data_IF_928074331070
#
_entry.id   IF_928074331070
#
_cell.length_a   1.000
_cell.length_b   1.000
_cell.length_c   1.000
_cell.angle_alpha   90.00
_cell.angle_beta   90.00
_cell.angle_gamma   90.00
#
_symmetry.space_group_name_H-M   'P 1'
#
loop_
_entity.id
_entity.type
_entity.pdbx_description
1 polymer ?
#
# COMPACT_ATOMS: atom_id res chain seq x y z
N UNK A 1 -10.99 -61.82 30.55
CA UNK A 1 -10.93 -62.64 29.32
C UNK A 1 -10.80 -62.26 27.81
N UNK A 2 -9.47 -62.81 27.37
CA UNK A 2 -8.81 -61.56 25.82
C UNK A 2 -8.69 -63.75 25.31
N UNK A 3 -9.61 -63.27 24.03
CA UNK A 3 -9.65 -63.94 23.13
C UNK A 3 -9.25 -63.34 21.64
N UNK A 4 -7.33 -63.41 21.44
CA UNK A 4 -7.23 -64.66 20.43
C UNK A 4 -7.40 -64.11 18.91
N UNK A 5 -6.75 -63.63 18.15
CA UNK A 5 -5.97 -64.44 17.27
C UNK A 5 -6.31 -63.85 15.70
N UNK A 6 -5.25 -64.19 14.27
CA UNK A 6 -4.05 -64.72 14.17
C UNK A 6 -3.89 -64.30 12.95
N UNK A 7 -2.48 -64.36 12.84
CA UNK A 7 -1.72 -64.96 11.87
C UNK A 7 -1.53 -63.95 10.57
N UNK A 8 -0.19 -63.97 9.49
CA UNK A 8 1.13 -64.28 9.28
C UNK A 8 1.19 -64.15 8.08
N UNK A 9 2.95 -64.09 7.78
CA UNK A 9 3.35 -64.29 6.74
C UNK A 9 3.08 -63.58 5.39
N UNK A 10 4.14 -63.16 4.21
CA UNK A 10 5.20 -63.34 4.23
C UNK A 10 6.15 -62.86 3.25
N UNK A 11 7.26 -62.90 3.45
CA UNK A 11 8.72 -61.87 2.42
C UNK A 11 8.45 -61.68 1.42
N UNK A 12 8.77 -60.56 0.52
CA UNK A 12 9.16 -60.46 -0.56
C UNK A 12 10.41 -59.58 -0.66
N UNK A 13 11.44 -60.17 -0.98
CA UNK A 13 12.69 -59.54 -1.78
C UNK A 13 12.64 -59.40 -3.11
N UNK A 14 12.32 -58.24 -4.00
CA UNK A 14 13.26 -58.24 -5.56
C UNK A 14 14.30 -57.29 -5.42
N UNK A 15 15.45 -57.09 -5.12
CA UNK A 15 16.19 -56.31 -6.01
C UNK A 15 16.59 -56.65 -7.62
N UNK A 16 16.34 -55.94 -8.26
CA UNK A 16 17.26 -55.50 -9.46
C UNK A 16 16.88 -53.87 -9.92
N UNK A 17 18.50 -53.57 -10.47
CA UNK A 17 18.74 -52.10 -10.71
C UNK A 17 18.81 -51.81 -11.79
N UNK A 18 19.69 -50.49 -11.96
CA UNK A 18 19.83 -49.48 -13.57
C UNK A 18 19.08 -48.77 -13.86
N UNK A 19 18.74 -47.43 -13.81
CA UNK A 19 19.60 -46.96 -15.04
C UNK A 19 19.74 -45.52 -14.48
N UNK A 20 21.32 -45.16 -14.54
CA UNK A 20 21.39 -43.67 -13.85
C UNK A 20 20.34 -42.66 -15.15
N UNK A 21 19.63 -41.72 -14.42
CA UNK A 21 19.11 -40.43 -15.74
C UNK A 21 19.56 -39.48 -14.47
N UNK A 22 20.58 -38.97 -15.12
CA UNK A 22 21.03 -37.11 -14.80
C UNK A 22 19.41 -36.11 -15.36
N UNK A 23 18.53 -36.19 -14.44
CA UNK A 23 17.52 -34.68 -14.74
C UNK A 23 17.92 -33.81 -14.12
N UNK A 24 18.92 -33.27 -14.47
CA UNK A 24 19.12 -31.45 -14.35
C UNK A 24 18.01 -30.82 -14.67
N UNK A 25 17.04 -30.81 -13.10
CA UNK A 25 15.50 -30.51 -13.33
C UNK A 25 16.24 -29.01 -12.58
N UNK A 26 15.91 -27.89 -13.45
CA UNK A 26 16.34 -26.41 -13.19
C UNK A 26 15.73 -26.24 -11.79
N UNK A 27 16.67 -25.52 -10.90
CA UNK A 27 16.75 -24.77 -10.14
C UNK A 27 15.92 -23.65 -10.58
N UNK A 28 14.37 -23.72 -10.32
CA UNK A 28 13.19 -22.92 -10.61
C UNK A 28 13.28 -22.19 -9.73
N UNK A 29 13.87 -20.87 -9.28
CA UNK A 29 13.90 -19.84 -8.45
C UNK A 29 12.05 -19.01 -7.75
N UNK A 30 11.25 -20.16 -8.04
CA UNK A 30 9.89 -20.35 -7.59
C UNK A 30 9.66 -19.95 -6.38
N UNK A 31 9.72 -18.39 -5.78
CA UNK A 31 9.08 -18.23 -4.05
C UNK A 31 8.27 -19.18 -3.98
N UNK A 32 8.11 -19.52 -2.67
CA UNK A 32 6.73 -20.88 -2.33
C UNK A 32 5.67 -19.75 -2.34
N UNK A 33 4.37 -19.98 -2.34
CA UNK A 33 3.11 -19.75 -2.67
C UNK A 33 2.40 -19.62 -1.41
N UNK A 34 2.38 -17.91 -0.45
CA UNK A 34 2.33 -17.81 0.71
C UNK A 34 -0.15 -17.85 0.47
N UNK A 35 -0.57 -19.32 1.36
CA UNK A 35 -2.14 -18.98 1.74
C UNK A 35 -2.23 -17.76 2.32
N UNK A 36 -3.18 -17.00 2.46
CA UNK A 36 -3.63 -16.23 2.68
C UNK A 36 -5.33 -16.03 2.58
N UNK A 37 -5.43 -16.75 4.51
CA UNK A 37 -6.70 -16.88 4.98
C UNK A 37 -7.91 -16.01 4.60
N UNK A 38 -8.85 -15.60 4.28
CA UNK A 38 -10.33 -15.34 4.43
C UNK A 38 -11.57 -16.00 4.81
N UNK A 39 -12.21 -15.18 5.42
CA UNK A 39 -13.33 -16.14 6.17
C UNK A 39 -14.26 -14.91 5.84
N UNK A 40 -15.72 -15.90 5.51
CA UNK A 40 -17.09 -14.81 4.98
C UNK A 40 -18.31 -15.73 6.17
N UNK A 41 -18.29 -14.71 6.93
CA UNK A 41 -19.35 -15.09 7.93
C UNK A 41 -20.78 -14.38 7.42
N UNK A 42 -21.93 -14.87 8.40
CA UNK A 42 -22.89 -13.45 7.98
C UNK A 42 -23.18 -12.10 7.56
N UNK A 43 -22.38 -11.61 8.16
CA UNK A 43 -22.07 -10.29 8.57
C UNK A 43 -20.74 -9.21 7.70
N UNK A 44 -20.20 -10.20 7.92
CA UNK A 44 -18.79 -9.54 6.54
C UNK A 44 -17.83 -10.67 6.75
N UNK A 45 -16.46 -10.40 5.26
CA UNK A 45 -15.59 -11.01 5.58
C UNK A 45 -14.75 -10.44 6.25
N UNK A 46 -13.96 -11.64 6.77
CA UNK A 46 -12.28 -10.92 7.43
C UNK A 46 -11.15 -11.37 6.59
N UNK A 47 -9.55 -10.83 6.85
CA UNK A 47 -9.28 -9.54 6.92
C UNK A 47 -9.44 -8.71 6.65
N UNK A 48 -9.92 -7.74 6.87
CA UNK A 48 -10.23 -5.97 6.15
C UNK A 48 -8.96 -5.67 5.72
N UNK A 49 -7.63 -6.07 5.92
CA UNK A 49 -6.62 -5.62 5.36
C UNK A 49 -6.09 -6.82 5.44
N UNK A 50 -4.97 -7.18 4.01
CA UNK A 50 -3.86 -8.66 3.71
C UNK A 50 -2.56 -7.30 3.55
N UNK A 51 -1.60 -7.71 3.83
CA UNK A 51 -0.54 -7.13 3.42
C UNK A 51 -0.03 -8.45 2.37
N UNK A 52 0.87 -7.84 1.50
CA UNK A 52 1.56 -8.88 0.12
C UNK A 52 2.51 -8.65 -0.38
N UNK A 53 3.75 -8.97 -0.85
CA UNK A 53 4.93 -8.20 -1.82
C UNK A 53 4.62 -8.18 -3.24
N UNK A 54 5.26 -6.91 -3.89
CA UNK A 54 5.46 -7.17 -4.99
C UNK A 54 5.90 -8.58 -6.14
N UNK A 55 4.76 -8.46 -6.97
CA UNK A 55 5.61 -10.34 -7.23
C UNK A 55 5.10 -11.17 -6.64
N UNK A 56 4.56 -11.21 -5.52
CA UNK A 56 4.19 -12.04 -4.60
C UNK A 56 3.16 -12.96 -5.01
N UNK A 57 3.77 -14.52 -5.22
CA UNK A 57 2.68 -15.49 -5.46
C UNK A 57 1.72 -16.03 -4.60
N UNK A 58 0.38 -15.32 -4.27
CA UNK A 58 -0.73 -15.44 -3.02
C UNK A 58 -1.74 -16.28 -3.63
N UNK A 59 -1.94 -17.55 -2.98
CA UNK A 59 -3.43 -18.61 -2.75
C UNK A 59 -4.46 -17.30 -1.64
N UNK A 60 -5.36 -16.82 -2.49
CA UNK A 60 -6.76 -16.28 -0.89
C UNK A 60 -7.30 -17.68 -1.17
N UNK A 61 -7.16 -18.26 0.02
CA UNK A 61 -8.37 -19.17 0.51
C UNK A 61 -9.61 -18.51 1.12
N UNK A 62 -10.57 -18.51 0.59
CA UNK A 62 -11.79 -18.27 1.06
C UNK A 62 -12.79 -19.45 1.56
N UNK A 63 -12.89 -19.41 3.52
CA UNK A 63 -13.89 -20.01 3.55
C UNK A 63 -15.30 -19.68 3.68
N UNK A 64 -16.23 -19.93 2.82
CA UNK A 64 -17.33 -19.33 3.82
C UNK A 64 -18.10 -20.08 5.04
N UNK A 65 -18.20 -19.36 6.12
CA UNK A 65 -19.05 -20.22 7.30
C UNK A 65 -20.62 -19.69 7.41
N UNK A 66 -20.91 -18.97 6.33
CA UNK A 66 -21.98 -18.38 5.83
C UNK A 66 -22.83 -19.28 6.24
N UNK A 67 -24.47 -19.27 5.95
CA UNK A 67 -25.26 -20.45 5.61
C UNK A 67 -25.80 -19.96 4.18
N UNK A 68 -25.45 -18.77 3.83
CA UNK A 68 -25.97 -18.74 2.31
C UNK A 68 -24.37 -18.36 0.90
N UNK A 69 -24.41 -18.51 -0.36
CA UNK A 69 -23.84 -18.18 -1.26
C UNK A 69 -22.99 -17.01 -0.83
N UNK A 70 -21.78 -16.55 -1.17
CA UNK A 70 -20.59 -15.34 -1.43
C UNK A 70 -20.36 -15.56 -2.14
N UNK A 71 -19.60 -14.01 -3.28
CA UNK A 71 -18.49 -13.93 -4.12
C UNK A 71 -17.38 -13.34 -3.90
N UNK A 72 -16.25 -13.04 -4.18
CA UNK A 72 -15.59 -12.60 -4.07
C UNK A 72 -14.63 -12.68 -5.74
N UNK A 73 -14.45 -11.26 -5.71
CA UNK A 73 -14.05 -10.37 -6.84
C UNK A 73 -13.05 -9.68 -6.52
N UNK A 74 -11.88 -9.16 -7.59
CA UNK A 74 -10.90 -8.01 -7.39
C UNK A 74 -11.35 -6.39 -7.70
N UNK A 75 -11.16 -5.48 -7.85
CA UNK A 75 -11.58 -4.38 -8.22
C UNK A 75 -10.25 -3.12 -7.84
N UNK A 76 -10.68 -2.28 -8.13
CA UNK A 76 -9.33 -1.32 -7.96
C UNK A 76 -7.84 -1.77 -8.53
N UNK A 77 -7.49 -1.79 -9.51
CA UNK A 77 -6.46 -2.67 -9.99
C UNK A 77 -6.16 -4.25 -9.52
N UNK A 78 -6.99 -4.84 -8.53
CA UNK A 78 -6.93 -6.32 -8.76
C UNK A 78 -7.91 -6.81 -9.49
N UNK A 79 -7.05 -8.10 -10.36
CA UNK A 79 -7.28 -8.69 -11.81
C UNK A 79 -8.07 -9.98 -11.19
N UNK A 80 -8.90 -10.11 -10.55
CA UNK A 80 -9.53 -11.56 -10.27
C UNK A 80 -11.09 -11.56 -10.39
N UNK A 81 -11.43 -12.64 -11.44
CA UNK A 81 -12.97 -12.52 -11.58
C UNK A 81 -13.77 -12.86 -10.48
N UNK A 82 -15.12 -12.41 -10.62
CA UNK A 82 -15.72 -12.71 -9.81
C UNK A 82 -16.10 -14.01 -9.70
N UNK A 83 -16.20 -14.56 -8.23
CA UNK A 83 -16.14 -16.22 -8.06
C UNK A 83 -16.91 -16.68 -6.80
N UNK A 84 -17.76 -17.23 -7.42
CA UNK A 84 -18.87 -18.04 -6.37
C UNK A 84 -18.66 -18.93 -5.29
N UNK A 85 -18.52 -18.69 -4.09
CA UNK A 85 -18.05 -19.54 -2.85
C UNK A 85 -19.32 -20.01 -2.25
N UNK A 86 -19.69 -21.54 -2.26
CA UNK A 86 -20.97 -21.91 -1.67
C UNK A 86 -20.41 -22.02 -0.05
N UNK A 87 -22.05 -21.92 0.33
CA UNK A 87 -22.25 -22.02 1.59
C UNK A 87 -21.25 -22.95 2.17
N UNK A 88 -20.65 -23.02 3.51
CA UNK A 88 -20.16 -23.87 3.92
C UNK A 88 -18.76 -24.85 3.04
N UNK A 89 -18.28 -24.14 1.94
CA UNK A 89 -17.12 -24.17 0.95
C UNK A 89 -16.18 -23.44 1.36
N UNK A 90 -14.91 -24.16 0.83
CA UNK A 90 -13.74 -23.28 0.80
C UNK A 90 -13.38 -23.45 -0.91
N UNK A 91 -13.02 -21.47 -1.36
CA UNK A 91 -12.78 -21.48 -2.67
C UNK A 91 -10.75 -21.03 -2.80
N UNK A 92 -10.24 -21.31 -3.60
CA UNK A 92 -8.95 -20.90 -3.08
C UNK A 92 -8.76 -20.36 -4.94
N UNK A 93 -8.22 -19.05 -4.68
CA UNK A 93 -7.80 -18.21 -6.35
C UNK A 93 -6.34 -17.92 -6.01
N UNK A 94 -5.81 -18.19 -7.03
CA UNK A 94 -4.64 -18.28 -6.90
C UNK A 94 -4.31 -16.58 -7.71
N UNK A 95 -3.49 -15.66 -7.25
CA UNK A 95 -2.99 -14.59 -7.38
C UNK A 95 -1.95 -14.07 -7.44
N UNK A 96 -1.40 -13.62 -8.38
CA UNK A 96 0.50 -12.64 -8.86
C UNK A 96 0.31 -11.11 -8.33
N UNK A 97 0.48 -10.99 -7.52
CA UNK A 97 -0.08 -10.00 -6.92
C UNK A 97 0.93 -8.65 -8.74
N UNK A 98 0.39 -7.53 -9.28
CA UNK A 98 0.99 -6.72 -9.90
C UNK A 98 2.10 -6.24 -9.48
N UNK A 99 3.19 -5.92 -10.33
CA UNK A 99 4.53 -5.06 -9.69
C UNK A 99 3.89 -3.48 -10.40
N UNK A 100 2.67 -3.08 -9.70
CA UNK A 100 1.83 -1.83 -9.70
C UNK A 100 1.55 -0.78 -9.08
N UNK A 101 1.50 0.25 -8.53
CA UNK A 101 1.42 1.50 -7.74
C UNK A 101 -0.30 1.84 -7.56
N UNK A 102 -1.14 0.89 -8.35
CA UNK A 102 -2.33 1.18 -8.10
C UNK A 102 -2.44 0.78 -6.77
N UNK A 103 -4.06 1.39 -6.37
CA UNK A 103 -4.59 0.41 -5.23
C UNK A 103 -5.06 -0.73 -5.68
N UNK A 104 -5.09 -1.57 -4.30
CA UNK A 104 -5.77 -2.76 -4.80
C UNK A 104 -6.60 -3.25 -4.09
N UNK A 105 -7.91 -3.19 -4.39
CA UNK A 105 -8.88 -4.52 -3.40
C UNK A 105 -9.69 -5.00 -3.79
N UNK A 106 -10.14 -6.00 -3.11
CA UNK A 106 -11.34 -7.05 -2.97
C UNK A 106 -12.54 -6.69 -2.63
N UNK A 107 -13.50 -7.51 -3.37
CA UNK A 107 -15.04 -7.30 -2.16
C UNK A 107 -15.64 -8.82 -2.15
N UNK A 108 -15.89 -9.17 -1.02
CA UNK A 108 -16.70 -9.97 -0.39
C UNK A 108 -17.72 -9.90 -0.35
N UNK A 109 -18.70 -10.51 -0.66
CA UNK A 109 -20.42 -9.76 -0.65
C UNK A 109 -21.30 -11.08 -0.88
N UNK A 110 -22.29 -10.45 -0.65
CA UNK A 110 -23.78 -11.59 -0.95
C UNK A 110 -24.34 -10.77 -2.44
N UNK A 111 -24.68 -12.22 -2.91
CA UNK A 111 -25.52 -11.72 -4.31
C UNK A 111 -26.70 -10.74 -4.28
N UNK A 112 -26.44 -9.51 -4.53
CA UNK A 112 -27.74 -8.35 -4.85
C UNK A 112 -27.97 -7.88 -3.23
N UNK A 113 -26.40 -8.19 -2.45
CA UNK A 113 -26.76 -8.00 -0.45
C UNK A 113 -25.42 -6.48 -0.78
N UNK A 114 -25.08 -7.31 0.62
CA UNK A 114 -24.00 -6.11 1.30
C UNK A 114 -22.40 -6.62 0.74
N UNK A 115 -21.79 -5.78 0.93
CA UNK A 115 -20.56 -5.92 0.17
C UNK A 115 -19.82 -5.07 1.22
N UNK A 116 -18.34 -6.56 1.71
CA UNK A 116 -17.15 -6.25 2.60
C UNK A 116 -16.05 -5.54 1.69
N UNK A 117 -15.52 -4.72 1.81
CA UNK A 117 -14.31 -4.80 1.22
C UNK A 117 -12.76 -5.00 1.72
N UNK A 118 -12.02 -5.38 1.59
CA UNK A 118 -10.69 -5.87 1.79
C UNK A 118 -9.89 -5.28 1.11
N UNK A 119 -8.72 -4.73 1.89
CA UNK A 119 -7.27 -3.59 1.08
C UNK A 119 -6.65 -4.94 0.94
N UNK A 120 -6.04 -4.51 0.03
CA UNK A 120 -4.37 -5.23 -0.32
C UNK A 120 -3.70 -4.54 -0.41
N UNK A 121 -2.58 -4.51 0.28
CA UNK A 121 -1.43 -3.42 0.78
C UNK A 121 0.05 -4.10 0.26
N UNK A 122 0.85 -3.64 -0.85
CA UNK A 122 1.81 -4.39 -1.23
C UNK A 122 3.10 -4.27 -0.47
N UNK A 123 3.89 -4.78 0.36
CA UNK A 123 4.57 -4.47 1.17
C UNK A 123 6.02 -4.74 -0.18
N UNK A 124 6.87 -3.88 0.04
CA UNK A 124 8.56 -4.61 -0.71
C UNK A 124 8.38 -4.44 -2.29
N UNK A 125 7.29 -3.29 -2.71
CA UNK A 125 7.41 -2.94 -3.89
C UNK A 125 8.75 -1.71 -4.11
N UNK A 126 9.71 -2.63 -4.23
CA UNK A 126 11.23 -1.70 -4.75
C UNK A 126 10.90 -1.39 -6.35
N UNK A 127 10.90 -0.41 -6.28
CA UNK A 127 11.28 0.39 -7.63
C UNK A 127 11.89 1.49 -8.09
N UNK A 128 13.69 1.54 -7.60
CA UNK A 128 14.36 2.47 -8.29
C UNK A 128 14.22 1.76 -9.58
N UNK A 129 13.31 2.90 -10.69
CA UNK A 129 13.77 4.07 -10.49
C UNK A 129 12.36 5.30 -10.38
N UNK A 130 12.45 6.41 -9.27
CA UNK A 130 10.61 6.83 -8.95
C UNK A 130 10.06 6.57 -8.43
N UNK A 131 10.12 5.80 -7.44
CA UNK A 131 9.18 5.24 -6.87
C UNK A 131 9.74 4.67 -5.23
N UNK A 132 9.07 6.25 -3.81
CA UNK A 132 8.61 5.32 -2.74
C UNK A 132 9.30 5.01 -1.59
N UNK A 133 10.37 4.98 -1.20
CA UNK A 133 10.52 5.33 0.19
C UNK A 133 9.53 5.93 0.93
N UNK A 134 8.89 6.11 2.06
CA UNK A 134 8.26 6.99 2.89
C UNK A 134 9.37 8.29 2.50
N UNK A 135 9.10 9.28 2.30
CA UNK A 135 10.24 10.71 2.34
C UNK A 135 10.16 11.17 3.55
N UNK A 136 9.47 11.13 4.38
CA UNK A 136 9.42 10.96 5.64
C UNK A 136 10.60 10.05 6.34
N UNK A 137 11.19 10.91 7.07
CA UNK A 137 12.58 9.94 7.34
C UNK A 137 13.06 10.53 8.99
N UNK A 138 14.18 9.53 9.90
CA UNK A 138 14.33 9.93 11.32
C UNK A 138 16.00 10.48 10.64
N UNK A 139 16.45 10.28 9.81
CA UNK A 139 17.76 10.86 8.95
C UNK A 139 18.13 12.27 9.96
N UNK A 140 19.03 12.75 10.47
CA UNK A 140 19.70 13.75 10.25
C UNK A 140 19.49 14.85 8.96
N UNK A 141 19.28 16.26 9.09
CA UNK A 141 18.59 16.99 7.84
C UNK A 141 20.01 17.47 7.22
N UNK A 142 20.44 17.60 6.28
CA UNK A 142 21.69 18.10 5.10
C UNK A 142 21.35 19.29 4.91
N UNK A 143 20.24 19.70 4.89
CA UNK A 143 19.41 21.17 4.70
C UNK A 143 18.20 21.68 5.22
N UNK A 144 18.22 22.19 5.50
CA UNK A 144 16.72 23.16 6.11
C UNK A 144 16.21 24.30 5.22
N UNK A 145 14.69 24.13 5.05
CA UNK A 145 14.23 25.19 4.43
C UNK A 145 13.07 25.89 5.25
N UNK A 146 12.86 27.13 5.75
CA UNK A 146 11.89 27.96 6.01
C UNK A 146 10.78 28.22 5.27
N UNK A 147 9.79 28.18 5.47
CA UNK A 147 8.71 28.64 4.23
C UNK A 147 7.39 28.96 4.89
N UNK A 148 7.42 30.40 4.62
CA UNK A 148 6.56 31.66 5.47
C UNK A 148 5.39 31.08 4.70
N UNK A 149 4.10 30.94 5.46
CA UNK A 149 2.86 31.06 4.87
C UNK A 149 2.28 32.51 5.38
N UNK A 150 1.58 33.19 4.16
CA UNK A 150 0.73 34.46 4.65
C UNK A 150 -0.48 34.33 3.66
N UNK A 151 -1.73 33.93 4.04
CA UNK A 151 -2.76 34.86 3.32
C UNK A 151 -3.29 33.61 2.21
N UNK A 152 -2.68 33.33 1.06
CA UNK A 152 -2.83 32.06 -0.06
C UNK A 152 -1.51 32.27 -0.66
N UNK A 153 -0.37 33.23 0.16
CA UNK A 153 0.97 32.78 -0.49
C UNK A 153 1.91 31.76 0.24
N UNK A 154 2.29 30.93 -0.36
CA UNK A 154 3.93 29.75 0.14
C UNK A 154 4.90 31.24 0.03
N UNK A 155 5.31 30.90 0.61
CA UNK A 155 7.33 31.80 0.63
C UNK A 155 8.48 30.94 0.87
N UNK A 156 9.15 29.73 0.64
CA UNK A 156 10.61 29.05 0.78
C UNK A 156 11.62 30.10 1.20
N UNK A 157 12.66 30.56 2.00
CA UNK A 157 13.65 30.97 2.13
C UNK A 157 14.99 31.13 0.45
N UNK A 158 14.17 29.34 0.41
CA UNK A 158 15.07 29.38 -0.78
C UNK A 158 14.71 28.46 -1.87
N UNK A 159 14.86 28.64 -3.12
CA UNK A 159 13.85 28.06 -4.24
C UNK A 159 14.57 26.56 -4.44
N UNK A 160 15.66 26.05 -3.87
CA UNK A 160 15.91 24.46 -4.20
C UNK A 160 17.01 24.18 -2.49
N UNK A 161 16.94 22.92 -3.09
CA UNK A 161 18.12 22.14 -1.98
C UNK A 161 18.83 20.92 -2.59
N UNK A 162 19.87 20.60 -2.04
CA UNK A 162 20.51 18.94 -2.21
C UNK A 162 19.45 17.80 -1.96
N UNK A 163 19.38 16.99 -3.10
CA UNK A 163 19.06 15.55 -2.71
C UNK A 163 19.27 15.15 -1.27
N UNK A 164 18.36 14.08 -0.29
CA UNK A 164 18.51 13.83 0.60
C UNK A 164 17.50 14.38 1.72
N UNK A 165 18.10 14.26 2.96
CA UNK A 165 17.38 14.50 4.33
C UNK A 165 17.04 16.16 4.69
N UNK A 166 16.04 16.75 4.09
CA UNK A 166 15.68 18.20 4.09
C UNK A 166 14.69 18.16 5.54
N UNK A 167 14.85 19.49 5.99
CA UNK A 167 14.17 19.59 7.17
C UNK A 167 13.21 20.87 6.98
N UNK A 168 11.80 20.88 6.49
CA UNK A 168 11.09 21.86 5.93
C UNK A 168 10.81 22.41 7.45
N UNK A 169 10.04 23.95 7.73
CA UNK A 169 10.35 24.19 9.12
C UNK A 169 9.25 24.95 8.08
N UNK A 170 7.67 24.93 8.65
CA UNK A 170 6.78 26.20 7.83
C UNK A 170 5.94 26.97 9.12
N UNK A 171 6.24 27.96 9.12
CA UNK A 171 5.28 28.79 10.48
C UNK A 171 4.39 29.75 9.27
N UNK A 172 2.98 29.76 9.99
CA UNK A 172 1.82 30.70 9.42
C UNK A 172 1.95 32.16 10.25
N UNK A 173 2.42 33.00 9.54
CA UNK A 173 3.35 34.10 10.09
C UNK A 173 1.71 35.30 10.41
N UNK A 174 0.76 35.33 10.04
CA UNK A 174 0.18 36.32 9.80
C UNK A 174 -1.49 35.34 9.10
N UNK A 175 -2.19 36.73 9.66
CA UNK A 175 -4.13 36.21 9.11
C UNK A 175 -4.55 35.67 10.16
N UNK A 176 -5.29 35.20 9.52
CA UNK A 176 -6.93 34.75 10.98
C UNK A 176 -6.97 32.62 10.25
N UNK A 177 -6.19 32.79 8.87
CA UNK A 177 -6.84 31.19 8.25
C UNK A 177 -5.34 30.18 9.17
N UNK A 178 -6.09 29.05 9.47
CA UNK A 178 -5.42 28.16 9.78
C UNK A 178 -4.51 27.62 8.03
N UNK A 179 -3.05 26.92 8.25
CA UNK A 179 -2.61 26.36 7.43
C UNK A 179 -1.61 25.16 7.27
N UNK A 180 -1.46 24.42 6.07
CA UNK A 180 -0.31 23.62 6.00
C UNK A 180 0.43 23.87 5.09
N UNK A 181 1.14 22.89 5.40
CA UNK A 181 2.58 22.96 4.24
C UNK A 181 2.18 21.45 3.47
N UNK A 182 1.90 20.85 2.11
CA UNK A 182 2.45 20.28 1.67
C UNK A 182 3.56 20.21 0.85
N UNK A 183 4.50 19.05 0.97
CA UNK A 183 5.50 18.32 -0.39
C UNK A 183 5.35 18.16 -0.99
N UNK A 184 4.86 17.95 -2.07
CA UNK A 184 4.12 17.59 -3.25
C UNK A 184 5.25 16.83 -4.41
N UNK A 185 6.41 15.74 -4.63
CA UNK A 185 6.28 15.76 -5.96
C UNK A 185 6.04 15.85 -7.27
N UNK A 186 6.55 16.45 -7.94
CA UNK A 186 5.91 16.42 -9.54
C UNK A 186 6.34 15.41 -10.49
N UNK A 187 5.63 14.32 -11.06
CA UNK A 187 5.76 12.80 -11.52
C UNK A 187 6.23 13.66 -13.15
N UNK A 188 6.53 12.88 -13.86
CA UNK A 188 6.80 13.10 -15.26
C UNK A 188 5.82 13.24 -16.25
N UNK A 189 4.72 12.55 -15.93
CA UNK A 189 3.22 13.05 -16.22
C UNK A 189 2.85 14.16 -15.68
N UNK A 190 3.03 15.08 -15.01
CA UNK A 190 2.64 15.98 -14.46
C UNK A 190 1.69 15.79 -12.97
N UNK A 191 1.46 14.43 -12.48
CA UNK A 191 0.75 13.89 -11.82
C UNK A 191 1.53 14.80 -10.10
N UNK A 192 0.95 15.12 -9.34
CA UNK A 192 1.52 14.83 -7.85
C UNK A 192 1.21 13.98 -6.48
N UNK A 193 2.41 13.84 -6.52
CA UNK A 193 2.43 12.80 -5.32
C UNK A 193 2.94 13.78 -3.69
N UNK A 194 1.96 12.86 -2.67
CA UNK A 194 2.57 13.61 -1.54
C UNK A 194 3.87 13.19 -1.32
N UNK A 195 4.64 13.75 -0.78
CA UNK A 195 5.75 13.32 0.27
C UNK A 195 5.73 13.37 1.45
N UNK A 196 5.14 13.98 1.80
CA UNK A 196 5.10 14.23 3.37
C UNK A 196 4.52 15.86 3.85
N UNK A 197 3.71 16.23 5.14
CA UNK A 197 3.15 17.64 5.15
C UNK A 197 2.99 17.86 6.73
N UNK A 198 3.02 18.84 6.79
CA UNK A 198 2.59 19.61 8.30
C UNK A 198 1.45 19.93 8.57
N UNK A 199 0.57 19.59 8.69
CA UNK A 199 -1.16 19.93 9.02
C UNK A 199 -1.70 20.68 10.28
N UNK A 200 -2.84 21.48 10.06
CA UNK A 200 -2.98 22.21 10.85
C UNK A 200 -2.16 23.20 11.65
N UNK A 201 -1.04 23.88 11.05
CA UNK A 201 -0.71 25.00 11.33
C UNK A 201 -1.91 27.04 11.21
N UNK A 202 -1.62 26.73 12.98
CA UNK A 202 -2.80 27.76 13.66
C UNK A 202 -2.25 29.21 12.93
N UNK A 203 -2.69 30.09 13.00
CA UNK A 203 -1.83 31.44 12.92
C UNK A 203 -1.09 31.92 14.09
N UNK A 204 0.38 32.33 13.62
CA UNK A 204 1.23 32.55 14.74
C UNK A 204 2.11 31.24 15.11
N UNK A 205 1.78 30.14 14.59
CA UNK A 205 2.29 29.21 14.88
C UNK A 205 3.60 28.18 13.64
N UNK A 206 4.00 27.54 14.15
CA UNK A 206 4.46 26.55 13.11
C UNK A 206 5.13 25.08 13.38
N UNK A 207 5.55 24.18 12.56
CA UNK A 207 5.67 22.89 12.59
C UNK A 207 6.65 22.79 11.72
N UNK A 208 7.42 21.29 11.85
CA UNK A 208 8.45 20.40 10.84
C UNK A 208 8.32 19.32 10.77
N UNK A 209 9.04 19.01 9.20
CA UNK A 209 8.94 17.80 9.02
C UNK A 209 10.15 17.27 8.24
N UNK A 210 11.06 16.48 8.55
CA UNK A 210 11.95 16.02 7.69
C UNK A 210 11.62 14.97 6.39
N UNK A 211 12.03 15.10 5.48
CA UNK A 211 11.88 14.14 4.02
C UNK A 211 13.21 14.05 3.33
N UNK A 212 13.46 12.71 3.64
CA UNK A 212 14.39 12.51 2.91
C UNK A 212 14.22 12.34 1.03
N UNK A 213 14.64 13.39 0.50
CA UNK A 213 13.77 13.58 -1.15
C UNK A 213 14.84 13.53 -2.26
N UNK A 214 14.40 12.50 -3.31
CA UNK A 214 15.59 12.49 -4.27
C UNK A 214 15.62 13.70 -5.26
N UNK A 215 16.39 13.85 -6.08
CA UNK A 215 16.25 14.68 -6.72
C UNK A 215 15.28 14.84 -7.64
N UNK A 216 14.41 15.82 -8.19
CA UNK A 216 13.21 16.19 -8.81
C UNK A 216 12.97 17.46 -8.87
N UNK A 217 11.73 17.69 -9.22
CA UNK A 217 11.02 18.93 -9.17
C UNK A 217 9.77 18.13 -7.77
N UNK A 218 9.46 19.72 -7.18
CA UNK A 218 8.30 19.55 -6.14
C UNK A 218 7.76 21.03 -6.42
N UNK A 219 6.41 20.87 -5.41
CA UNK A 219 5.68 21.91 -5.06
C UNK A 219 5.37 22.13 -4.10
N UNK A 220 5.89 22.94 -2.75
CA UNK A 220 5.10 23.26 -1.58
C UNK A 220 3.58 23.89 -2.26
N UNK A 221 3.16 23.29 -1.11
CA UNK A 221 1.88 23.85 -0.83
C UNK A 221 0.72 23.88 0.09
N UNK A 222 -0.74 24.55 0.04
CA UNK A 222 -0.95 24.20 0.80
C UNK A 222 -2.36 23.66 0.44
N UNK A 223 -2.80 22.58 0.89
CA UNK A 223 -4.02 21.91 0.03
C UNK A 223 -5.70 21.83 0.96
N UNK A 224 -5.59 23.03 2.25
CA UNK A 224 -6.86 22.80 3.03
C UNK A 224 -8.10 23.68 1.68
N UNK A 225 -8.96 22.47 1.97
CA UNK A 225 -10.19 23.06 1.30
C UNK A 225 -11.42 22.84 1.85
N UNK A 226 -12.57 24.07 1.10
CA UNK A 226 -13.48 24.12 2.03
C UNK A 226 -14.28 23.17 2.78
N UNK A 227 -14.05 23.85 4.18
CA UNK A 227 -15.04 22.69 5.21
C UNK A 227 -13.96 22.41 5.87
N UNK A 228 -12.46 22.03 5.94
CA UNK A 228 -11.73 21.88 6.20
C UNK A 228 -10.72 22.68 7.25
N UNK A 229 -10.78 22.74 8.37
CA UNK A 229 -10.14 23.37 9.38
C UNK A 229 -10.83 25.10 9.74
N UNK A 230 -12.18 24.97 8.95
CA UNK A 230 -12.92 25.96 9.34
C UNK A 230 -12.80 26.80 7.89
N UNK A 231 -12.27 26.39 7.07
CA UNK A 231 -11.69 27.47 6.00
C UNK A 231 -13.22 27.03 4.74
N UNK A 232 -13.25 28.54 4.41
CA UNK A 232 -14.60 28.43 3.40
C UNK A 232 -13.92 28.78 1.62
N UNK A 233 -12.84 28.64 1.42
CA UNK A 233 -11.91 28.21 0.28
C UNK A 233 -11.06 27.34 0.34
N UNK A 234 -10.68 27.22 -1.32
CA UNK A 234 -9.51 26.20 -1.67
C UNK A 234 -8.26 27.04 -1.41
N UNK A 235 -7.49 26.48 -0.66
CA UNK A 235 -6.30 27.60 -0.58
C UNK A 235 -5.26 27.36 -1.59
N UNK A 236 -5.25 25.72 -2.25
CA UNK A 236 -4.26 25.56 -3.69
C UNK A 236 -5.20 26.29 -4.64
N UNK A 237 -5.99 26.37 -5.00
CA UNK A 237 -7.16 26.85 -6.01
C UNK A 237 -7.07 28.45 -6.54
N UNK A 238 -6.60 28.94 -4.79
CA UNK A 238 -6.27 30.77 -4.18
C UNK A 238 -4.74 30.99 -4.74
N UNK A 239 -4.27 29.75 -5.20
CA UNK A 239 -2.54 30.24 -5.66
C UNK A 239 -1.93 29.90 -4.51
N UNK A 240 -2.23 29.23 -3.72
CA UNK A 240 -1.18 28.90 -2.40
C UNK A 240 -0.30 27.82 -2.69
N UNK A 241 0.63 28.04 -3.63
CA UNK A 241 1.83 26.97 -4.15
C UNK A 241 2.56 27.63 -4.70
N UNK A 242 3.91 26.57 -4.37
CA UNK A 242 5.13 27.30 -5.46
C UNK A 242 5.64 25.84 -5.72
N UNK A 243 6.98 26.35 -7.00
CA UNK A 243 7.24 25.48 -7.53
C UNK A 243 8.50 25.07 -6.63
N UNK A 244 9.75 24.10 -5.99
CA UNK A 244 10.27 24.04 -5.30
C UNK A 244 11.26 22.65 -6.71
N UNK A 245 12.77 22.88 -6.16
CA UNK A 245 13.25 21.84 -6.78
C UNK A 245 15.16 21.46 -5.65
N UNK A 246 14.80 19.95 -5.94
CA UNK A 246 15.50 18.81 -5.45
C UNK A 246 16.77 18.38 -6.04
N UNK A 247 17.76 18.54 -6.07
CA UNK A 247 19.06 18.99 -7.02
C UNK A 247 20.23 18.21 -6.28
#
# INVERSE_FOLDING_TARGET
MPSRNFRRSARGLFALGVVAGLVVGCSGGGSARRTVAIVATRDACSPARIVVKAGERVAFEIKNESSGDREFEGIEGTKIEETLVPAGRTRTINYTVPESEQSLKVKCYVPGGPTTLIEIVVSGSVTDEGGRRPFKTTKSPNATVNVHLDSFVVKPDVTSAPAGPIKFIATNDHGTHVHEIAVLRIRDDGSLQNAGEIEDIDPRRSGDVVLDLPKGKYRLACLIVPGEAGSTVDHYQSGMHVDFEVR
#
